data_IF_339115347245
#
_entry.id   IF_339115347245
#
_cell.length_a   1.000
_cell.length_b   1.000
_cell.length_c   1.000
_cell.angle_alpha   90.00
_cell.angle_beta   90.00
_cell.angle_gamma   90.00
#
_symmetry.space_group_name_H-M   'P 1'
#
loop_
_entity.id
_entity.type
_entity.pdbx_description
1 polymer ?
#
# COMPACT_ATOMS: atom_id res chain seq x y z
N UNK A 1 -17.03 -5.70 -17.59
CA UNK A 1 -17.16 -5.69 -16.82
C UNK A 1 -17.40 -7.06 -15.57
N UNK A 2 -18.17 -8.21 -15.93
CA UNK A 2 -17.95 -9.06 -14.55
C UNK A 2 -16.76 -9.99 -15.23
N UNK A 3 -16.45 -9.78 -16.65
CA UNK A 3 -14.76 -10.67 -17.50
C UNK A 3 -13.71 -9.94 -16.35
N UNK A 4 -13.94 -8.59 -16.39
CA UNK A 4 -12.58 -7.88 -15.68
C UNK A 4 -12.71 -8.39 -14.54
N UNK A 5 -13.35 -8.85 -13.64
CA UNK A 5 -13.77 -8.80 -12.19
C UNK A 5 -12.98 -10.05 -12.11
N UNK A 6 -13.94 -11.15 -13.12
CA UNK A 6 -13.72 -12.49 -12.86
C UNK A 6 -11.82 -12.78 -13.17
N UNK A 7 -11.34 -11.90 -14.46
CA UNK A 7 -9.68 -12.31 -14.58
C UNK A 7 -9.05 -12.00 -13.71
N UNK A 8 -9.57 -10.87 -12.80
CA UNK A 8 -8.84 -10.06 -11.41
C UNK A 8 -8.68 -11.41 -10.51
N UNK A 9 -9.89 -12.19 -10.55
CA UNK A 9 -10.03 -13.26 -9.40
C UNK A 9 -8.82 -14.48 -9.61
N UNK A 10 -9.20 -14.86 -10.48
CA UNK A 10 -8.40 -16.26 -11.54
C UNK A 10 -6.66 -15.76 -11.32
N UNK A 11 -6.79 -14.81 -12.29
CA UNK A 11 -5.31 -14.42 -12.56
C UNK A 11 -4.58 -14.61 -11.20
N UNK A 12 -4.97 -14.00 -10.10
CA UNK A 12 -4.69 -13.62 -8.71
C UNK A 12 -4.02 -15.36 -8.08
N UNK A 13 -5.47 -16.03 -8.84
CA UNK A 13 -4.90 -18.02 -7.92
C UNK A 13 -3.79 -18.40 -8.65
N UNK A 14 -4.00 -17.99 -10.18
CA UNK A 14 -2.72 -19.31 -11.03
C UNK A 14 -1.55 -18.71 -10.21
N UNK A 15 -1.10 -17.35 -9.84
CA UNK A 15 0.40 -17.15 -9.00
C UNK A 15 0.20 -17.76 -7.45
N UNK A 16 -1.00 -18.25 -6.59
CA UNK A 16 -0.67 -19.16 -5.59
C UNK A 16 -0.53 -20.30 -5.50
N UNK A 17 -0.45 -20.93 -6.85
CA UNK A 17 -0.11 -22.27 -6.85
C UNK A 17 0.98 -22.71 -7.42
N UNK A 18 1.82 -21.42 -7.88
CA UNK A 18 3.17 -22.01 -8.10
C UNK A 18 4.41 -21.70 -6.61
N UNK A 19 3.98 -21.21 -6.07
CA UNK A 19 4.39 -21.34 -4.40
C UNK A 19 3.79 -22.38 -3.72
N UNK A 20 4.22 -23.67 -4.92
CA UNK A 20 4.23 -24.91 -4.00
C UNK A 20 5.52 -25.18 -3.64
N UNK A 21 6.00 -25.13 -2.26
CA UNK A 21 7.37 -25.98 -1.54
C UNK A 21 7.41 -26.77 -2.42
N UNK A 22 8.07 -27.33 -3.72
CA UNK A 22 8.62 -28.38 -4.14
C UNK A 22 9.56 -28.91 -3.08
N UNK A 23 9.27 -29.20 -2.09
CA UNK A 23 10.78 -30.57 -1.45
C UNK A 23 11.73 -31.20 -2.56
N UNK A 24 13.18 -31.45 -1.99
CA UNK A 24 13.97 -31.37 -2.97
C UNK A 24 13.79 -32.82 -3.66
N UNK A 25 15.27 -33.28 -4.75
CA UNK A 25 15.54 -34.45 -4.85
C UNK A 25 16.65 -34.34 -5.82
N UNK A 26 18.20 -34.01 -5.79
CA UNK A 26 19.43 -34.14 -6.43
C UNK A 26 19.48 -34.92 -7.39
N UNK A 27 19.63 -34.53 -8.17
CA UNK A 27 21.08 -35.31 -9.33
C UNK A 27 21.82 -34.45 -10.25
N UNK A 28 22.79 -34.46 -10.00
CA UNK A 28 23.90 -34.59 -10.86
C UNK A 28 24.06 -34.85 -12.33
N UNK A 29 24.65 -33.72 -13.24
CA UNK A 29 25.61 -33.84 -13.68
C UNK A 29 25.96 -33.11 -15.16
N UNK A 30 26.85 -32.32 -14.94
CA UNK A 30 28.17 -32.28 -15.75
C UNK A 30 27.94 -31.49 -17.16
N UNK A 31 29.04 -30.89 -17.09
CA UNK A 31 30.46 -30.23 -18.10
C UNK A 31 30.03 -29.47 -19.02
N UNK A 32 30.55 -28.74 -19.40
CA UNK A 32 31.74 -28.13 -20.29
C UNK A 32 31.68 -25.95 -20.49
N UNK A 33 32.68 -25.63 -19.78
CA UNK A 33 34.38 -25.39 -20.09
C UNK A 33 34.09 -24.40 -21.56
N UNK A 34 34.61 -23.30 -21.30
CA UNK A 34 35.90 -22.40 -22.02
C UNK A 34 35.42 -20.82 -22.54
N UNK A 35 36.28 -20.35 -21.63
CA UNK A 35 37.36 -19.63 -22.15
C UNK A 35 37.39 -18.53 -23.40
N UNK A 36 37.72 -17.47 -22.77
CA UNK A 36 39.09 -17.18 -23.03
C UNK A 36 38.90 -15.58 -23.14
N UNK A 37 39.98 -14.87 -21.97
CA UNK A 37 40.83 -13.81 -21.81
C UNK A 37 40.53 -12.06 -22.21
N UNK A 38 40.57 -11.27 -21.30
CA UNK A 38 41.79 -10.96 -20.72
C UNK A 38 42.51 -9.37 -21.18
N UNK A 39 43.20 -8.18 -20.71
CA UNK A 39 43.52 -7.02 -20.29
C UNK A 39 42.23 -6.11 -20.57
N UNK A 40 43.04 -4.83 -19.76
CA UNK A 40 43.61 -4.50 -18.87
C UNK A 40 43.76 -2.74 -19.33
N UNK A 41 44.60 -2.35 -18.12
CA UNK A 41 45.56 -1.35 -17.74
C UNK A 41 44.93 -0.36 -17.31
N UNK A 42 44.93 -0.05 -15.92
CA UNK A 42 45.75 0.73 -15.44
C UNK A 42 45.97 2.43 -15.23
N UNK A 43 45.58 2.83 -13.98
CA UNK A 43 46.67 4.17 -13.73
C UNK A 43 45.62 5.62 -13.56
N UNK A 44 44.85 6.26 -12.51
CA UNK A 44 45.49 7.30 -11.88
C UNK A 44 45.52 7.79 -10.47
N UNK A 45 46.09 7.71 -9.55
CA UNK A 45 46.16 8.36 -8.24
C UNK A 45 46.28 9.53 -8.49
N UNK A 46 45.47 10.59 -7.60
CA UNK A 46 46.02 11.70 -7.25
C UNK A 46 45.41 12.28 -5.51
N UNK A 47 46.20 12.14 -4.85
CA UNK A 47 45.67 12.92 -3.37
C UNK A 47 45.16 14.33 -3.24
N UNK A 48 44.15 14.75 -2.18
CA UNK A 48 44.31 15.64 -1.77
C UNK A 48 43.68 16.32 -0.58
N UNK A 49 44.40 15.98 0.58
CA UNK A 49 44.15 16.40 2.15
C UNK A 49 43.06 17.36 2.00
N UNK A 50 42.35 17.02 3.50
CA UNK A 50 41.65 18.54 3.87
C UNK A 50 40.43 19.12 4.41
N UNK A 51 40.14 18.19 5.47
CA UNK A 51 39.12 19.06 6.41
C UNK A 51 38.03 18.54 7.35
N UNK A 52 38.58 18.05 8.80
CA UNK A 52 37.52 17.24 9.10
C UNK A 52 36.70 18.07 10.05
N UNK A 53 34.91 17.61 9.53
CA UNK A 53 33.76 18.08 10.12
C UNK A 53 33.28 17.31 11.08
N UNK A 54 33.16 17.49 12.07
CA UNK A 54 32.58 16.47 13.42
C UNK A 54 31.30 16.16 12.99
N UNK A 55 31.01 15.31 12.15
CA UNK A 55 29.44 14.55 12.13
C UNK A 55 29.18 13.40 13.28
N UNK A 56 28.25 13.61 14.24
CA UNK A 56 27.89 13.58 15.85
C UNK A 56 26.97 12.50 15.06
N UNK A 57 27.75 10.88 14.89
CA UNK A 57 27.17 9.88 15.03
C UNK A 57 25.81 9.73 15.69
N UNK A 58 24.75 9.59 14.69
CA UNK A 58 23.23 9.49 15.61
C UNK A 58 23.32 7.86 15.51
N UNK A 59 23.04 7.36 16.71
CA UNK A 59 22.76 6.49 16.87
C UNK A 59 21.71 5.43 15.69
N UNK A 60 22.13 4.55 15.37
CA UNK A 60 21.00 3.41 14.72
C UNK A 60 19.85 3.50 15.18
N UNK A 61 18.48 4.28 14.60
CA UNK A 61 17.43 4.05 15.32
C UNK A 61 17.07 2.37 15.39
N UNK A 62 16.51 1.95 16.53
CA UNK A 62 16.51 0.49 16.56
C UNK A 62 15.54 -0.03 15.47
N UNK A 63 15.20 -1.14 14.61
CA UNK A 63 14.26 -0.93 14.15
C UNK A 63 13.18 -1.58 14.38
N UNK A 64 12.28 -1.20 14.27
CA UNK A 64 10.98 -1.74 15.11
C UNK A 64 10.37 -3.13 14.20
N UNK A 65 10.56 -3.99 15.02
CA UNK A 65 10.20 -5.52 14.84
C UNK A 65 9.12 -5.24 13.81
N UNK A 66 9.15 -6.36 13.14
CA UNK A 66 8.15 -6.27 11.47
C UNK A 66 6.78 -6.61 12.10
N UNK A 67 6.15 -4.89 12.28
CA UNK A 67 4.18 -5.73 12.91
C UNK A 67 3.93 -6.92 11.83
N UNK A 68 3.29 -7.45 12.64
CA UNK A 68 2.20 -8.68 12.18
C UNK A 68 1.25 -8.02 11.70
N UNK A 69 0.95 -8.28 10.42
CA UNK A 69 -0.25 -7.67 9.68
C UNK A 69 -1.10 -8.83 9.23
N UNK A 70 -0.96 -9.78 10.27
CA UNK A 70 -1.52 -10.86 9.45
C UNK A 70 -2.53 -11.34 9.71
N UNK A 71 -3.54 -11.44 8.72
CA UNK A 71 -5.01 -11.26 8.97
C UNK A 71 -5.73 -12.42 8.06
N UNK A 72 -5.40 -13.29 8.19
CA UNK A 72 -5.93 -14.31 8.25
C UNK A 72 -7.57 -14.77 7.21
N UNK A 73 -8.29 -14.07 8.25
CA UNK A 73 -9.44 -14.17 8.29
C UNK A 73 -10.19 -12.71 7.64
N UNK A 74 -9.42 -11.70 7.51
CA UNK A 74 -10.14 -11.07 6.92
C UNK A 74 -10.69 -11.15 5.52
N UNK A 75 -11.49 -9.88 4.88
CA UNK A 75 -11.93 -9.92 3.52
C UNK A 75 -10.53 -9.00 3.00
N UNK A 76 -10.35 -8.16 3.32
CA UNK A 76 -9.55 -6.78 3.21
C UNK A 76 -8.33 -7.22 3.90
N UNK A 77 -7.03 -7.74 3.23
CA UNK A 77 -5.82 -7.55 3.61
C UNK A 77 -5.21 -6.13 4.62
N UNK A 78 -5.86 -4.72 3.90
CA UNK A 78 -5.64 -3.52 4.21
C UNK A 78 -6.28 -2.51 3.42
N UNK A 79 -6.66 -1.57 3.73
CA UNK A 79 -7.26 -0.01 3.46
C UNK A 79 -7.31 1.15 3.96
N UNK A 80 -6.21 1.31 2.80
CA UNK A 80 -5.44 2.51 2.69
C UNK A 80 -6.04 3.99 2.47
N UNK A 81 -6.50 4.95 3.49
CA UNK A 81 -7.04 5.79 2.18
C UNK A 81 -5.41 6.96 2.43
N UNK A 82 -5.47 7.57 1.09
CA UNK A 82 -4.14 8.28 0.66
C UNK A 82 -4.90 8.64 -0.97
N UNK A 83 -4.94 10.01 -1.17
CA UNK A 83 -5.83 11.07 -1.89
C UNK A 83 -4.97 10.30 -3.23
N UNK A 84 -3.75 10.54 -3.21
CA UNK A 84 -2.75 10.07 -4.52
C UNK A 84 -3.18 8.64 -5.33
N UNK A 85 -3.71 8.05 -4.42
CA UNK A 85 -3.98 5.99 -4.91
C UNK A 85 -2.91 5.50 -5.05
N UNK A 86 -2.93 4.76 -6.28
CA UNK A 86 -1.35 4.01 -6.54
C UNK A 86 -0.42 5.47 -7.18
N UNK A 87 1.01 5.01 -6.53
CA UNK A 87 2.21 5.38 -6.54
C UNK A 87 3.14 5.42 -5.85
N UNK A 88 4.45 5.74 -6.08
CA UNK A 88 5.53 5.15 -5.90
C UNK A 88 5.67 4.53 -4.36
N UNK A 89 5.36 5.27 -3.75
CA UNK A 89 5.51 4.60 -2.10
C UNK A 89 4.37 3.22 -2.04
N UNK A 90 3.30 3.87 -2.12
CA UNK A 90 1.93 2.38 -2.19
C UNK A 90 2.72 1.04 -2.75
N UNK A 91 2.73 2.00 -4.09
CA UNK A 91 3.14 0.35 -5.19
C UNK A 91 4.27 -0.65 -4.20
N UNK A 92 5.91 0.01 -3.95
CA UNK A 92 6.79 -0.16 -3.69
C UNK A 92 7.07 -0.69 -1.97
N UNK A 93 6.20 -0.30 -1.18
CA UNK A 93 6.28 -0.61 0.13
C UNK A 93 5.33 -1.32 0.53
N UNK A 94 4.26 -0.62 0.51
CA UNK A 94 2.78 -1.02 1.42
C UNK A 94 2.42 -2.69 0.61
N UNK A 95 2.47 -2.87 -0.96
CA UNK A 95 2.46 -4.13 -1.77
C UNK A 95 3.54 -5.31 -1.11
N UNK A 96 4.68 -4.84 -0.95
CA UNK A 96 5.38 -5.99 -0.34
C UNK A 96 5.64 -5.72 1.21
N UNK A 97 5.64 -5.00 1.94
CA UNK A 97 5.30 -5.24 3.37
C UNK A 97 3.99 -6.37 3.72
N UNK A 98 2.26 -5.76 2.99
CA UNK A 98 1.35 -6.64 3.03
C UNK A 98 1.30 -8.12 2.22
N UNK A 99 2.36 -8.11 1.55
CA UNK A 99 2.18 -9.16 0.91
C UNK A 99 0.93 -9.31 -0.27
N UNK A 100 0.68 -8.56 -1.03
CA UNK A 100 -0.98 -8.42 -1.84
C UNK A 100 -0.73 -9.03 -2.85
N UNK A 101 -1.56 -9.25 -3.24
CA UNK A 101 -1.94 -9.79 -4.47
C UNK A 101 -2.71 -9.06 -5.39
N UNK A 102 -3.82 -7.86 -5.19
CA UNK A 102 -3.84 -7.28 -5.58
C UNK A 102 -4.29 -5.55 -4.88
N UNK A 103 -4.32 -5.29 -6.00
CA UNK A 103 -4.89 -3.85 -5.33
C UNK A 103 -6.84 -3.02 -5.89
N UNK A 104 -7.08 -2.75 -5.46
CA UNK A 104 -8.33 -2.13 -5.23
C UNK A 104 -8.62 -0.83 -5.38
N UNK A 105 -8.48 0.00 -6.62
CA UNK A 105 -8.88 1.51 -5.92
C UNK A 105 -10.35 1.77 -6.19
N UNK A 106 -11.09 2.24 -5.17
CA UNK A 106 -12.45 2.22 -4.72
C UNK A 106 -12.52 4.13 -4.92
N UNK A 107 -12.40 4.50 -6.26
CA UNK A 107 -12.91 5.93 -6.57
C UNK A 107 -13.59 6.12 -7.92
N UNK A 108 -14.82 6.62 -7.31
CA UNK A 108 -15.96 7.31 -8.86
C UNK A 108 -14.89 8.21 -9.66
N UNK A 109 -14.45 8.94 -9.30
CA UNK A 109 -13.61 9.94 -10.09
C UNK A 109 -12.64 9.46 -11.24
N UNK A 110 -11.46 8.61 -10.05
CA UNK A 110 -10.61 7.76 -11.27
C UNK A 110 -11.00 6.55 -11.87
N UNK A 111 -12.25 5.91 -11.40
CA UNK A 111 -12.96 4.99 -12.57
C UNK A 111 -13.73 5.61 -13.65
N UNK A 112 -14.21 6.80 -13.77
CA UNK A 112 -14.61 7.21 -15.09
C UNK A 112 -13.63 8.47 -15.96
N UNK A 113 -12.77 8.69 -15.22
CA UNK A 113 -11.46 9.20 -15.96
C UNK A 113 -10.64 7.93 -16.56
N UNK A 114 -10.67 8.11 -17.85
CA UNK A 114 -9.75 6.84 -18.85
C UNK A 114 -7.81 7.34 -18.63
N UNK A 115 -8.01 8.90 -18.71
CA UNK A 115 -6.46 8.90 -18.34
C UNK A 115 -5.64 8.67 -17.10
N UNK A 116 -6.60 8.91 -15.94
CA UNK A 116 -5.84 8.93 -14.94
C UNK A 116 -6.66 7.35 -14.13
N UNK A 117 -7.55 6.37 -14.96
CA UNK A 117 -6.73 5.20 -14.60
C UNK A 117 -5.98 4.36 -15.11
N UNK A 118 -5.63 4.87 -16.75
CA UNK A 118 -4.54 4.31 -17.44
C UNK A 118 -3.05 4.88 -16.53
N UNK A 119 -2.71 6.18 -16.18
CA UNK A 119 -2.02 6.20 -15.29
C UNK A 119 -1.61 5.35 -14.09
N UNK A 120 -2.69 5.26 -13.58
CA UNK A 120 -2.85 4.46 -12.00
C UNK A 120 -2.21 2.87 -12.84
N UNK A 121 -2.75 2.18 -13.52
CA UNK A 121 -2.47 1.07 -13.92
C UNK A 121 -1.09 0.64 -14.14
N UNK A 122 -0.69 1.77 -14.61
CA UNK A 122 1.01 2.00 -14.88
C UNK A 122 1.96 1.81 -13.80
N UNK A 123 1.22 2.45 -12.92
CA UNK A 123 1.94 2.63 -11.60
C UNK A 123 1.66 1.69 -11.00
N UNK A 124 1.29 0.26 -11.10
CA UNK A 124 0.89 -0.81 -9.97
C UNK A 124 2.75 -1.89 -10.36
N UNK A 125 3.16 -2.55 -9.39
CA UNK A 125 4.43 -3.26 -9.82
C UNK A 125 4.10 -4.08 -10.46
N UNK A 126 4.82 -5.01 -11.07
CA UNK A 126 4.93 -6.28 -11.61
C UNK A 126 4.33 -7.15 -11.12
N UNK A 127 3.60 -8.40 -11.31
CA UNK A 127 2.89 -9.42 -10.73
C UNK A 127 1.86 -9.27 -9.86
N UNK A 128 1.95 -8.06 -9.39
CA UNK A 128 0.25 -7.21 -8.99
C UNK A 128 -0.63 -6.99 -10.04
N UNK A 129 -2.12 -7.39 -9.33
CA UNK A 129 -3.38 -7.27 -10.80
C UNK A 129 -4.07 -5.64 -9.97
N UNK A 130 -4.72 -5.08 -10.56
CA UNK A 130 -5.18 -4.11 -9.98
C UNK A 130 -6.73 -3.59 -10.63
N UNK A 131 -7.65 -3.40 -9.86
CA UNK A 131 -8.99 -3.17 -10.42
C UNK A 131 -8.84 -1.89 -9.87
N UNK A 132 -9.37 -0.61 -10.83
CA UNK A 132 -10.22 1.04 -10.53
C UNK A 132 -11.52 1.08 -11.14
N UNK A 133 -12.37 1.16 -9.85
CA UNK A 133 -13.79 1.11 -9.83
C UNK A 133 -14.67 2.00 -9.25
N UNK A 134 -15.38 2.25 -9.46
CA UNK A 134 -16.48 3.12 -8.42
C UNK A 134 -16.52 2.43 -6.74
N UNK A 135 -17.09 3.39 -5.95
CA UNK A 135 -16.97 2.92 -4.91
C UNK A 135 -17.76 1.77 -4.46
N UNK A 136 -19.45 1.68 -5.24
CA UNK A 136 -20.46 0.99 -4.80
C UNK A 136 -20.06 -0.40 -6.14
N UNK A 137 -19.21 -0.16 -7.04
CA UNK A 137 -18.59 -2.05 -7.54
C UNK A 137 -17.61 -2.34 -7.28
N UNK A 138 -16.30 -1.36 -6.40
CA UNK A 138 -15.26 -1.99 -5.50
C UNK A 138 -16.01 -3.13 -4.09
N UNK A 139 -17.41 -2.12 -3.46
CA UNK A 139 -17.71 -2.75 -3.03
C UNK A 139 -18.88 -4.34 -2.98
N UNK A 140 -18.83 -4.37 -4.24
CA UNK A 140 -19.54 -5.69 -4.76
C UNK A 140 -18.71 -6.62 -5.14
N UNK A 141 -17.15 -6.29 -5.67
CA UNK A 141 -16.14 -7.16 -6.17
C UNK A 141 -15.36 -7.43 -4.44
N UNK A 142 -15.53 -6.78 -3.77
CA UNK A 142 -14.62 -7.22 -2.02
C UNK A 142 -15.63 -7.70 -1.61
N UNK A 143 -17.27 -8.25 -1.60
CA UNK A 143 -17.79 -8.70 -1.38
C UNK A 143 -18.31 -10.14 -1.84
N UNK A 144 -17.41 -10.13 -2.73
CA UNK A 144 -17.40 -11.82 -3.79
C UNK A 144 -16.43 -12.46 -2.92
N UNK A 145 -17.00 -13.74 -2.52
CA UNK A 145 -16.68 -14.97 -2.20
C UNK A 145 -15.41 -15.31 -2.48
N UNK A 146 -15.13 -15.57 -3.59
CA UNK A 146 -13.91 -15.51 -4.19
C UNK A 146 -12.57 -14.85 -4.12
N UNK A 147 -13.34 -13.52 -3.99
CA UNK A 147 -11.96 -12.39 -3.56
C UNK A 147 -11.68 -12.97 -2.17
N UNK A 148 -12.24 -14.25 -1.34
CA UNK A 148 -12.14 -13.66 0.25
C UNK A 148 -10.96 -14.66 0.71
N UNK A 149 -10.29 -14.86 -0.17
CA UNK A 149 -8.59 -15.73 -0.20
C UNK A 149 -7.57 -15.15 -0.88
N UNK A 150 -8.24 -13.89 -1.56
CA UNK A 150 -7.13 -12.84 -1.63
C UNK A 150 -6.58 -12.40 -0.67
N UNK A 151 -4.96 -11.85 -0.85
CA UNK A 151 -4.63 -10.77 -0.03
C UNK A 151 -4.74 -9.29 -1.19
N UNK A 152 -5.92 -8.53 -0.66
CA UNK A 152 -6.00 -7.07 -1.51
C UNK A 152 -5.67 -5.95 -0.59
N UNK A 153 -5.16 -4.90 -1.13
CA UNK A 153 -5.06 -3.78 -0.43
C UNK A 153 -6.05 -2.89 -1.09
N UNK A 154 -7.07 -2.33 -0.18
CA UNK A 154 -8.08 -1.61 -0.52
C UNK A 154 -7.71 0.08 -0.64
N UNK A 155 -7.61 1.02 -1.95
CA UNK A 155 -7.17 2.26 -2.10
C UNK A 155 -8.44 2.80 -2.03
N UNK A 156 -8.55 4.24 -1.18
CA UNK A 156 -9.35 4.97 -0.98
C UNK A 156 -9.13 6.60 -1.22
N UNK A 157 -9.32 7.64 -1.83
CA UNK A 157 -9.06 9.07 -1.65
C UNK A 157 -9.71 9.23 -0.74
N UNK A 158 -10.91 9.37 -0.26
CA UNK A 158 -11.43 10.27 0.96
C UNK A 158 -11.91 8.77 2.17
N UNK A 159 -11.74 10.00 3.55
CA UNK A 159 -12.06 9.15 4.77
C UNK A 159 -13.47 8.32 4.53
N UNK A 160 -14.53 9.14 3.71
CA UNK A 160 -16.14 8.80 3.94
C UNK A 160 -15.98 7.38 2.65
N UNK A 161 -15.04 7.03 1.75
CA UNK A 161 -15.19 6.29 0.82
C UNK A 161 -14.62 5.17 1.69
N UNK A 162 -13.19 4.85 2.48
CA UNK A 162 -12.82 4.39 3.50
C UNK A 162 -14.38 3.63 4.24
N UNK A 163 -14.92 4.37 4.81
CA UNK A 163 -16.15 4.43 5.71
C UNK A 163 -17.37 3.54 5.42
N UNK A 164 -18.09 4.28 4.48
CA UNK A 164 -18.77 3.39 3.54
C UNK A 164 -17.93 1.99 2.73
N UNK A 165 -17.16 1.94 2.15
CA UNK A 165 -16.28 0.53 2.24
C UNK A 165 -16.35 -0.73 3.66
N UNK A 166 -15.69 0.33 4.91
CA UNK A 166 -15.72 -0.89 6.01
C UNK A 166 -17.16 -1.18 6.62
N UNK A 167 -18.19 -0.32 6.19
CA UNK A 167 -19.16 -0.62 6.75
C UNK A 167 -20.08 -1.83 5.65
N UNK A 168 -19.63 -1.89 4.78
CA UNK A 168 -20.72 -2.35 3.80
C UNK A 168 -19.55 -4.42 3.64
N UNK A 169 -18.13 -4.34 4.06
CA UNK A 169 -17.23 -5.07 3.59
C UNK A 169 -17.60 -6.18 5.15
N UNK A 170 -17.24 -5.22 5.79
CA UNK A 170 -16.87 -6.00 7.71
C UNK A 170 -15.56 -5.46 7.80
N UNK A 171 -14.88 -6.59 8.35
CA UNK A 171 -13.65 -6.44 9.00
C UNK A 171 -12.84 -6.28 7.65
N UNK A 172 -11.47 -5.16 8.28
CA UNK A 172 -10.31 -5.12 7.44
C UNK A 172 -9.27 -5.30 8.62
N UNK A 173 -8.13 -6.09 7.88
CA UNK A 173 -7.12 -6.41 8.86
C UNK A 173 -6.12 -5.33 8.93
N UNK A 174 -6.44 -4.61 8.69
CA UNK A 174 -5.19 -3.30 8.77
C UNK A 174 -5.66 -1.87 8.23
N UNK A 175 -6.30 -1.07 8.73
CA UNK A 175 -6.85 0.11 8.60
C UNK A 175 -6.00 1.06 8.62
N UNK A 176 -5.44 1.67 7.43
CA UNK A 176 -4.43 3.37 7.60
C UNK A 176 -4.78 4.40 6.83
N UNK A 177 -4.31 5.84 7.55
CA UNK A 177 -4.91 6.95 7.10
C UNK A 177 -3.87 7.59 6.81
N UNK A 178 -3.08 7.01 5.43
CA UNK A 178 -2.02 8.07 4.95
C UNK A 178 -2.17 9.26 4.76
N UNK A 179 -2.64 9.66 3.73
CA UNK A 179 -2.83 10.82 2.73
C UNK A 179 -4.09 11.80 2.52
N UNK A 180 -4.49 12.57 3.08
CA UNK A 180 -6.05 13.39 2.48
C UNK A 180 -6.39 14.52 2.84
N UNK A 181 -6.96 15.20 1.92
CA UNK A 181 -7.69 16.33 1.73
C UNK A 181 -6.86 17.36 1.29
N UNK A 182 -5.38 17.16 0.83
CA UNK A 182 -4.41 17.90 -0.01
C UNK A 182 -4.30 18.67 -1.05
N UNK A 183 -5.51 17.77 -2.13
CA UNK A 183 -5.73 17.78 -3.39
C UNK A 183 -7.60 18.06 -3.79
N UNK A 184 -8.51 18.62 -2.86
CA UNK A 184 -9.34 18.49 -3.08
C UNK A 184 -10.11 19.48 -3.14
N UNK A 185 -9.09 20.71 -3.37
CA UNK A 185 -9.32 22.14 -3.97
C UNK A 185 -10.31 22.99 -2.51
N UNK A 186 -10.56 22.34 -1.66
CA UNK A 186 -11.07 23.13 -0.71
C UNK A 186 -9.41 23.91 0.48
N UNK A 187 -9.83 25.22 0.64
CA UNK A 187 -9.03 25.93 1.28
C UNK A 187 -8.62 25.17 2.81
N UNK A 188 -7.10 25.08 3.06
CA UNK A 188 -6.40 24.98 4.21
C UNK A 188 -7.48 25.35 5.57
N UNK A 189 -7.91 26.86 5.69
CA UNK A 189 -8.16 27.34 7.06
C UNK A 189 -9.80 26.76 7.06
N UNK A 190 -10.46 25.97 6.17
CA UNK A 190 -11.91 25.26 6.12
C UNK A 190 -11.58 24.20 7.03
N UNK A 191 -10.11 23.02 6.91
CA UNK A 191 -9.69 21.87 7.27
C UNK A 191 -9.26 22.03 9.03
N UNK A 192 -9.51 20.87 9.60
CA UNK A 192 -8.40 20.51 10.59
C UNK A 192 -7.01 19.73 10.01
N UNK A 193 -5.88 20.35 10.02
CA UNK A 193 -4.76 19.68 10.19
C UNK A 193 -4.19 18.47 11.63
N UNK A 194 -4.23 17.64 11.03
CA UNK A 194 -4.00 16.51 11.88
C UNK A 194 -2.63 16.13 11.80
N UNK A 195 -1.94 16.01 10.37
CA UNK A 195 -0.57 16.13 10.08
C UNK A 195 -0.28 17.12 9.02
N UNK A 196 0.75 17.34 8.39
CA UNK A 196 0.97 18.22 7.27
C UNK A 196 0.68 16.96 6.21
N UNK A 197 0.20 15.79 6.25
CA UNK A 197 -0.20 15.25 5.05
C UNK A 197 -1.92 14.46 5.02
N UNK A 198 -2.67 14.85 6.00
CA UNK A 198 -3.42 14.85 6.62
C UNK A 198 -4.43 15.90 7.00
N UNK A 199 -5.45 16.75 6.63
CA UNK A 199 -6.35 17.40 6.33
C UNK A 199 -7.88 17.41 6.04
N UNK A 200 -8.66 17.44 7.32
CA UNK A 200 -9.99 17.14 7.22
C UNK A 200 -10.72 18.19 7.24
N UNK A 201 -11.81 18.09 6.02
CA UNK A 201 -13.45 18.99 6.63
C UNK A 201 -14.16 18.65 7.42
N UNK A 202 -15.22 19.03 8.02
CA UNK A 202 -16.16 18.80 8.87
C UNK A 202 -16.44 17.46 8.56
N UNK A 203 -17.00 17.05 7.76
CA UNK A 203 -17.41 15.58 6.88
C UNK A 203 -16.71 15.13 7.09
N UNK A 204 -15.57 15.40 6.72
CA UNK A 204 -14.47 13.91 6.70
C UNK A 204 -14.10 13.40 8.31
N UNK A 205 -13.82 14.69 8.58
CA UNK A 205 -13.91 14.33 10.66
C UNK A 205 -14.65 13.21 10.94
N UNK A 206 -15.66 13.62 11.00
CA UNK A 206 -16.97 12.72 11.09
C UNK A 206 -16.73 11.71 10.63
N UNK A 207 -16.86 11.16 9.29
CA UNK A 207 -16.65 9.81 8.72
C UNK A 207 -15.35 9.50 9.66
N UNK A 208 -14.39 9.95 9.96
CA UNK A 208 -13.34 9.61 10.33
C UNK A 208 -13.40 9.07 12.15
N UNK A 209 -14.48 9.94 12.90
CA UNK A 209 -14.80 9.66 13.93
C UNK A 209 -15.66 7.81 14.09
N UNK A 210 -16.29 8.32 13.22
CA UNK A 210 -17.48 7.23 12.94
C UNK A 210 -16.54 5.22 12.56
N UNK A 211 -15.42 6.06 11.40
CA UNK A 211 -14.35 4.77 11.12
C UNK A 211 -13.86 4.36 12.06
N UNK A 212 -13.05 4.83 13.42
CA UNK A 212 -12.64 4.74 14.74
C UNK A 212 -13.29 3.89 14.90
N UNK A 213 -14.38 4.23 15.23
CA UNK A 213 -15.96 3.29 16.43
C UNK A 213 -15.66 2.43 15.79
N UNK A 214 -15.90 2.05 14.49
CA UNK A 214 -15.93 0.54 13.87
C UNK A 214 -14.77 -0.16 13.95
N UNK A 215 -13.36 0.26 14.00
CA UNK A 215 -12.18 0.20 13.70
C UNK A 215 -11.18 1.25 15.01
N UNK A 216 -10.95 0.48 15.79
CA UNK A 216 -10.11 0.84 16.40
C UNK A 216 -8.60 0.91 16.79
N UNK A 217 -7.78 0.31 15.88
CA UNK A 217 -6.69 -0.43 15.44
C UNK A 217 -6.42 0.80 14.37
N UNK A 218 -7.30 1.25 13.59
CA UNK A 218 -7.29 2.49 12.72
C UNK A 218 -5.35 3.41 13.57
N UNK A 219 -4.73 3.44 12.35
CA UNK A 219 -3.16 3.98 12.07
C UNK A 219 -3.30 4.58 11.28
N UNK A 220 -2.74 5.69 11.53
CA UNK A 220 -2.20 7.09 10.69
C UNK A 220 -0.38 6.63 10.60
N UNK A 221 0.15 6.01 9.28
CA UNK A 221 1.64 5.97 8.98
C UNK A 221 1.47 6.33 7.82
N UNK A 222 2.90 7.18 6.86
CA UNK A 222 3.29 6.95 5.77
C UNK A 222 3.81 5.61 4.80
N UNK A 223 4.75 5.24 5.73
CA UNK A 223 5.76 4.00 5.42
C UNK A 223 5.85 3.00 6.25
N UNK A 224 5.60 1.51 5.90
CA UNK A 224 5.36 0.86 6.87
C UNK A 224 6.70 1.11 7.75
N UNK A 225 8.12 1.26 7.74
CA UNK A 225 8.84 2.27 8.74
C UNK A 225 8.64 2.78 9.73
N UNK A 226 7.56 3.61 9.13
CA UNK A 226 7.26 4.81 10.30
C UNK A 226 6.46 4.35 11.60
N UNK A 227 6.46 5.09 12.91
CA UNK A 227 6.07 4.85 13.47
C UNK A 227 4.24 5.12 13.61
N UNK A 228 3.81 3.78 14.07
CA UNK A 228 1.90 3.84 13.67
C UNK A 228 1.35 4.45 14.93
N UNK A 229 0.61 5.38 14.15
CA UNK A 229 0.09 6.41 15.63
C UNK A 229 -1.54 6.11 15.13
N UNK A 230 -1.82 5.57 16.74
CA UNK A 230 -3.74 5.27 16.56
C UNK A 230 -4.07 6.43 16.03
N UNK A 231 -5.17 6.60 15.50
CA UNK A 231 -5.78 7.71 15.21
C UNK A 231 -7.11 8.13 16.18
N UNK A 232 -7.51 7.64 17.13
CA UNK A 232 -8.03 7.17 17.97
C UNK A 232 -7.44 8.15 19.26
N UNK A 233 -5.98 8.18 19.55
CA UNK A 233 -4.92 8.70 20.52
C UNK A 233 -5.31 10.07 20.18
N UNK A 234 -5.24 11.01 18.97
CA UNK A 234 -4.88 11.67 17.93
C UNK A 234 -6.28 12.75 18.14
N UNK A 235 -7.91 11.75 17.92
CA UNK A 235 -8.90 12.17 18.17
C UNK A 235 -9.18 12.92 19.48
N UNK A 236 -8.54 11.72 20.62
CA UNK A 236 -9.01 12.03 22.10
C UNK A 236 -8.27 13.18 22.61
N UNK A 237 -6.82 13.96 21.70
CA UNK A 237 -6.42 15.30 22.22
C UNK A 237 -6.83 16.43 21.68
N UNK A 238 -8.32 16.41 20.65
CA UNK A 238 -8.55 17.37 19.68
C UNK A 238 -10.14 17.63 20.80
N UNK A 239 -10.57 16.98 21.50
CA UNK A 239 -11.80 17.22 21.81
C UNK A 239 -11.47 17.56 23.51
#
# INVERSE_FOLDING_TARGET
>A
AEEEIQEFIDDAREELQVVDFGGGKKSTSEKNAEEDTAQGTENNAQTSEGAASDAKKSAPKKALAPQSYDNSTAKITALRVDDRLIHGQVAMTWTKQLAVQGIVVANDEAANDNTQKMALKMAVPGGIKSLIKPVDEAIRILNNPKASRMRILVLTRTVKDALKIRQSVGEIGFLNVGNTGRFDGIDVSEKLVLTPTIMLTKAEQQALKELVALDPKACMQQVPNDEQKLVKDILDKLD
#
